data_IF_451768536073
#
_entry.id   IF_451768536073
#
_cell.length_a   1.000
_cell.length_b   1.000
_cell.length_c   1.000
_cell.angle_alpha   90.00
_cell.angle_beta   90.00
_cell.angle_gamma   90.00
#
_symmetry.space_group_name_H-M   'P 1'
#
loop_
_entity.id
_entity.type
_entity.pdbx_description
1 polymer ?
#
# COMPACT_ATOMS: atom_id res chain seq x y z
N UNK A 1 -3.19 -13.91 5.66
CA UNK A 1 -2.22 -13.22 4.48
C UNK A 1 -2.49 -13.69 3.31
N UNK A 2 -2.94 -14.79 2.54
CA UNK A 2 -3.28 -14.77 0.91
C UNK A 2 -4.46 -13.98 0.47
N UNK A 3 -5.30 -14.41 1.24
CA UNK A 3 -6.86 -13.63 1.40
C UNK A 3 -6.37 -12.15 0.99
N UNK A 4 -5.60 -11.28 1.86
CA UNK A 4 -5.53 -10.08 2.19
C UNK A 4 -4.77 -9.27 1.13
N UNK A 5 -3.60 -10.43 0.62
CA UNK A 5 -3.14 -9.82 -0.68
C UNK A 5 -3.99 -9.91 -1.95
N UNK A 6 -5.05 -11.05 -2.03
CA UNK A 6 -5.59 -10.95 -3.01
C UNK A 6 -6.17 -10.00 -3.21
N UNK A 7 -7.11 -9.35 -1.81
CA UNK A 7 -8.33 -8.68 -1.85
C UNK A 7 -7.43 -7.12 -2.60
N UNK A 8 -6.69 -6.70 -1.90
CA UNK A 8 -5.62 -5.63 -2.12
C UNK A 8 -5.10 -5.40 -3.83
N UNK A 9 -4.82 -6.70 -4.16
CA UNK A 9 -4.94 -6.67 -5.52
C UNK A 9 -5.62 -6.88 -6.89
N UNK A 10 -7.40 -7.19 -6.26
CA UNK A 10 -8.32 -7.70 -6.80
C UNK A 10 -9.67 -6.91 -6.30
N UNK A 11 -10.17 -6.10 -5.73
CA UNK A 11 -11.29 -5.51 -4.74
C UNK A 11 -10.99 -4.75 -5.63
N UNK A 12 -12.49 -3.99 -6.06
CA UNK A 12 -12.55 -2.29 -6.11
C UNK A 12 -12.12 -1.38 -5.46
N UNK A 13 -12.43 -1.49 -4.06
CA UNK A 13 -12.00 -0.33 -3.26
C UNK A 13 -10.53 -0.44 -3.47
N UNK A 14 -9.29 -1.22 -4.11
CA UNK A 14 -8.23 -0.69 -4.01
C UNK A 14 -7.30 -0.30 -5.42
N UNK A 15 -8.77 0.01 -6.07
CA UNK A 15 -8.78 0.57 -7.46
C UNK A 15 -7.41 2.21 -7.39
N UNK A 16 -7.66 2.96 -6.07
CA UNK A 16 -6.88 3.85 -6.26
C UNK A 16 -5.87 3.96 -5.96
N UNK A 17 -4.90 2.52 -5.22
CA UNK A 17 -3.43 2.13 -4.93
C UNK A 17 -3.21 1.24 -5.81
N UNK A 18 -3.88 1.15 -6.95
CA UNK A 18 -3.36 0.23 -7.64
C UNK A 18 -3.00 1.05 -8.89
N UNK A 19 -3.62 2.03 -9.25
CA UNK A 19 -3.30 3.57 -10.34
C UNK A 19 -2.03 4.42 -9.53
N UNK A 20 -1.95 4.50 -8.30
CA UNK A 20 -0.89 5.30 -7.87
C UNK A 20 0.56 4.11 -8.14
N UNK A 21 0.01 2.77 -8.00
CA UNK A 21 1.24 1.48 -8.36
C UNK A 21 2.03 1.93 -9.79
N UNK A 22 0.81 2.39 -10.51
CA UNK A 22 1.29 1.82 -12.06
C UNK A 22 1.56 3.30 -12.19
N UNK A 23 1.43 4.51 -11.97
CA UNK A 23 2.20 5.50 -12.42
C UNK A 23 3.35 5.99 -11.72
N UNK A 24 3.76 5.38 -10.67
CA UNK A 24 5.37 5.43 -9.88
C UNK A 24 5.90 4.69 -10.69
N UNK A 25 5.29 3.31 -11.44
CA UNK A 25 6.22 2.67 -12.21
C UNK A 25 6.22 2.77 -13.67
N UNK A 26 5.49 3.71 -14.38
CA UNK A 26 5.77 4.11 -15.52
C UNK A 26 6.49 5.83 -15.67
N UNK A 27 7.04 6.33 -14.13
CA UNK A 27 7.64 7.08 -14.08
C UNK A 27 9.21 6.73 -13.79
N UNK A 28 9.40 5.39 -13.63
CA UNK A 28 10.49 4.83 -13.32
C UNK A 28 10.80 5.43 -11.50
N UNK A 29 10.06 5.84 -11.00
CA UNK A 29 9.68 5.83 -9.98
C UNK A 29 10.10 5.06 -8.46
N UNK A 30 10.71 4.75 -7.75
CA UNK A 30 10.89 3.66 -6.55
C UNK A 30 9.69 3.45 -6.00
N UNK A 31 8.92 2.18 -5.73
CA UNK A 31 7.68 2.15 -5.38
C UNK A 31 7.84 1.12 -4.31
N UNK A 32 7.43 2.38 -3.01
CA UNK A 32 7.26 1.54 -1.90
C UNK A 32 6.50 1.34 -1.21
N UNK A 33 6.24 0.43 0.08
CA UNK A 33 5.27 0.35 0.30
C UNK A 33 4.76 1.86 1.28
N UNK A 34 5.57 2.59 1.80
CA UNK A 34 5.19 3.97 2.20
C UNK A 34 4.16 4.36 1.39
N UNK A 35 4.36 4.58 -0.01
CA UNK A 35 4.28 5.70 -0.83
C UNK A 35 2.46 4.90 -1.01
N UNK A 36 2.27 3.74 -1.12
CA UNK A 36 1.29 2.81 -1.29
C UNK A 36 0.08 3.03 -0.31
N UNK A 37 0.47 3.32 0.73
CA UNK A 37 -0.31 3.56 2.39
C UNK A 37 -1.17 4.07 2.32
N UNK A 38 -0.75 5.80 2.03
CA UNK A 38 -1.64 6.85 2.02
C UNK A 38 -3.12 6.62 0.77
N UNK A 39 -2.38 6.28 0.12
CA UNK A 39 -3.94 5.58 -0.70
C UNK A 39 -5.17 4.40 -0.05
N UNK A 40 -4.99 4.00 1.26
CA UNK A 40 -5.85 3.07 1.66
C UNK A 40 -6.68 3.93 3.00
N UNK A 41 -6.31 5.26 2.69
CA UNK A 41 -7.57 5.70 4.22
C UNK A 41 -8.77 6.01 4.07
N UNK A 42 -9.57 5.56 2.98
CA UNK A 42 -10.72 5.06 2.52
C UNK A 42 -11.32 3.99 3.30
N UNK A 43 -9.88 2.79 3.70
CA UNK A 43 -10.52 1.93 3.36
C UNK A 43 -11.12 1.00 4.96
N UNK A 44 -10.89 1.82 5.64
CA UNK A 44 -10.56 1.51 6.98
C UNK A 44 -11.97 2.68 7.60
N UNK A 45 -13.14 2.02 8.38
CA UNK A 45 -13.65 2.98 9.03
C UNK A 45 -12.92 3.80 9.78
N UNK A 46 -12.04 2.92 10.37
CA UNK A 46 -10.56 3.59 11.62
C UNK A 46 -9.66 5.25 10.52
N UNK A 47 -10.05 5.10 9.36
CA UNK A 47 -9.11 6.12 8.68
C UNK A 47 -8.06 6.81 8.64
N UNK A 48 -7.08 7.46 9.53
CA UNK A 48 -5.66 7.77 9.53
C UNK A 48 -5.18 6.42 10.88
N UNK A 49 -6.00 6.56 11.52
CA UNK A 49 -5.37 5.16 12.41
C UNK A 49 -4.82 4.07 11.89
N UNK A 50 -5.71 3.67 10.52
CA UNK A 50 -5.41 2.13 9.98
C UNK A 50 -4.38 2.60 9.05
N UNK A 51 -3.78 4.21 8.67
CA UNK A 51 -3.07 4.30 7.96
C UNK A 51 -1.56 4.01 8.65
N UNK A 52 -1.71 4.78 9.80
CA UNK A 52 -0.70 4.89 11.06
C UNK A 52 -0.10 3.48 11.75
N UNK A 53 -1.01 2.63 11.37
CA UNK A 53 -0.86 1.23 12.17
C UNK A 53 -0.19 0.58 10.73
N UNK A 54 -0.16 0.41 9.79
CA UNK A 54 0.58 0.37 8.61
C UNK A 54 1.62 0.90 8.35
N UNK A 55 1.65 1.88 8.10
CA UNK A 55 3.48 2.67 8.25
C UNK A 55 4.07 2.07 9.66
N UNK A 56 3.53 2.06 10.43
CA UNK A 56 4.58 1.68 11.85
C UNK A 56 4.48 -0.29 12.14
N UNK A 57 3.80 -0.76 11.45
CA UNK A 57 4.31 -2.34 10.61
C UNK A 57 5.30 -2.23 9.64
N UNK A 58 5.27 -1.26 8.43
CA UNK A 58 6.34 -1.62 7.81
C UNK A 58 7.56 -0.95 8.27
N UNK A 59 7.64 0.00 8.90
CA UNK A 59 8.68 0.56 9.17
C UNK A 59 9.39 -0.39 10.39
N UNK A 60 8.72 -1.08 11.24
CA UNK A 60 9.05 -2.04 12.73
C UNK A 60 9.59 -2.99 11.93
N UNK A 61 8.79 -3.45 10.66
CA UNK A 61 9.56 -4.71 10.26
C UNK A 61 10.25 -5.05 9.14
N UNK A 62 10.97 -3.48 9.04
CA UNK A 62 11.79 -3.39 7.51
C UNK A 62 11.31 -3.81 6.69
N UNK A 63 10.23 -3.78 6.17
CA UNK A 63 9.59 -4.54 4.80
C UNK A 63 9.49 -3.57 3.87
N UNK A 64 10.32 -2.49 3.62
CA UNK A 64 11.17 -1.40 2.67
C UNK A 64 12.32 -2.27 2.09
N UNK A 65 13.14 -3.39 3.07
CA UNK A 65 14.32 -3.85 2.24
C UNK A 65 13.21 -5.03 1.09
N UNK A 66 11.77 -4.92 1.24
CA UNK A 66 11.64 -6.14 0.46
C UNK A 66 11.04 -5.49 -0.85
N UNK A 67 11.10 -4.12 -0.86
CA UNK A 67 10.64 -2.89 -1.70
C UNK A 67 11.49 -2.99 -3.47
N UNK A 68 11.95 -4.17 -3.54
CA UNK A 68 13.14 -4.41 -4.46
C UNK A 68 12.19 -4.19 -5.79
N UNK A 69 12.61 -3.96 -7.39
CA UNK A 69 11.92 -3.98 -8.48
C UNK A 69 12.68 -5.70 -8.77
#
# INVERSE_FOLDING_TARGET
MQRYLFNLNSHEAYTQLRISRAELREEGEPITGLDLVDNLRRYSERGDDYIEELQSMIRFNNLTELDVE
#
